data_IF_162215702631
#
_entry.id   IF_162215702631
#
_cell.length_a   1.000
_cell.length_b   1.000
_cell.length_c   1.000
_cell.angle_alpha   90.00
_cell.angle_beta   90.00
_cell.angle_gamma   90.00
#
_symmetry.space_group_name_H-M   'P 1'
#
loop_
_entity.id
_entity.type
_entity.pdbx_description
1 polymer ?
#
# COMPACT_ATOMS: atom_id res chain seq x y z
N UNK A 1 12.82 -3.30 2.74
CA UNK A 1 12.54 -2.47 1.66
C UNK A 1 13.63 -2.49 0.59
N UNK A 2 13.06 -3.04 -0.80
CA UNK A 2 14.11 -3.86 -1.59
C UNK A 2 14.71 -2.26 -2.58
N UNK A 3 15.86 -1.97 -2.40
CA UNK A 3 16.54 -0.29 -2.93
C UNK A 3 16.80 -0.75 -4.22
N UNK A 4 17.24 -1.60 -5.18
CA UNK A 4 17.30 -2.05 -6.23
C UNK A 4 16.05 -2.39 -7.13
N UNK A 5 16.57 -2.35 -7.92
CA UNK A 5 15.02 -1.95 -9.27
C UNK A 5 14.88 -3.98 -9.59
N UNK A 6 13.78 -4.53 -8.47
CA UNK A 6 13.62 -5.90 -8.77
C UNK A 6 12.52 -6.29 -8.97
N UNK A 7 12.46 -6.94 -10.15
CA UNK A 7 10.57 -7.32 -10.83
C UNK A 7 10.26 -9.00 -10.86
N UNK A 8 8.89 -9.02 -10.46
CA UNK A 8 8.77 -10.67 -10.60
C UNK A 8 8.81 -11.69 -12.03
N UNK A 9 8.29 -12.04 -12.05
CA UNK A 9 7.87 -13.14 -12.81
C UNK A 9 6.89 -12.41 -13.91
N UNK A 10 6.05 -11.76 -13.05
CA UNK A 10 4.82 -10.75 -13.51
C UNK A 10 5.11 -9.76 -14.23
N UNK A 11 6.19 -9.27 -13.80
CA UNK A 11 6.61 -7.75 -14.04
C UNK A 11 6.72 -6.86 -13.52
N UNK A 12 5.98 -7.12 -12.47
CA UNK A 12 5.73 -6.43 -10.86
C UNK A 12 6.75 -5.92 -10.18
N UNK A 13 7.49 -4.84 -10.08
CA UNK A 13 8.04 -4.81 -8.88
C UNK A 13 7.69 -4.83 -7.70
N UNK A 14 8.85 -5.46 -6.89
CA UNK A 14 8.73 -5.85 -5.85
C UNK A 14 8.08 -5.22 -4.27
N UNK A 15 8.22 -4.00 -4.33
CA UNK A 15 7.99 -3.46 -3.56
C UNK A 15 6.30 -3.28 -3.70
N UNK A 16 6.04 -2.87 -4.56
CA UNK A 16 4.51 -2.17 -5.14
C UNK A 16 3.95 -3.81 -4.83
N UNK A 17 4.23 -4.72 -5.77
CA UNK A 17 3.54 -6.13 -5.28
C UNK A 17 3.63 -6.55 -3.82
N UNK A 18 4.57 -6.32 -3.06
CA UNK A 18 4.30 -7.12 -1.62
C UNK A 18 3.43 -5.79 -0.94
N UNK A 19 3.56 -4.37 -1.11
CA UNK A 19 3.32 -3.41 -0.25
C UNK A 19 1.67 -3.02 -0.32
N UNK A 20 1.57 -2.73 -2.08
CA UNK A 20 0.15 -2.26 -2.27
C UNK A 20 -0.34 -3.65 -2.85
N UNK A 21 -0.61 -4.52 -3.93
CA UNK A 21 -1.07 -5.02 -4.33
C UNK A 21 -1.70 -6.48 -4.09
N UNK A 22 -0.49 -6.61 -3.31
CA UNK A 22 -0.68 -7.83 -2.29
C UNK A 22 -1.84 -7.36 -1.11
N UNK A 23 -1.54 -6.16 -0.37
CA UNK A 23 -2.61 -5.67 0.41
C UNK A 23 -4.11 -5.27 -0.18
N UNK A 24 -4.22 -4.91 -1.65
CA UNK A 24 -5.57 -5.25 -2.25
C UNK A 24 -6.13 -6.14 -2.46
N UNK A 25 -5.20 -6.98 -3.10
CA UNK A 25 -6.25 -8.70 -3.28
C UNK A 25 -6.20 -9.27 -2.36
N UNK A 26 -5.55 -9.28 -0.76
CA UNK A 26 -6.03 -9.65 0.35
C UNK A 26 -6.99 -9.29 0.75
N UNK A 27 -7.29 -8.04 0.86
CA UNK A 27 -8.60 -7.26 1.77
C UNK A 27 -9.62 -7.81 0.49
N UNK A 28 -10.02 -7.89 -0.94
CA UNK A 28 -10.68 -8.04 -2.02
C UNK A 28 -10.97 -9.58 -1.59
N UNK A 29 -10.11 -10.19 -1.57
CA UNK A 29 -10.68 -11.73 -1.32
C UNK A 29 -11.70 -12.17 0.38
N UNK A 30 -10.72 -11.39 1.30
CA UNK A 30 -11.71 -11.12 2.70
C UNK A 30 -12.62 -10.56 2.74
N UNK A 31 -12.90 -9.61 1.87
CA UNK A 31 -14.54 -8.51 2.56
C UNK A 31 -15.57 -10.06 2.04
N UNK A 32 -16.00 -10.68 1.79
CA UNK A 32 -16.87 -11.63 2.12
C UNK A 32 -16.85 -12.39 3.18
N UNK A 33 -15.26 -12.57 4.31
CA UNK A 33 -15.78 -12.64 5.46
C UNK A 33 -16.52 -12.12 6.01
N UNK A 34 -15.20 -10.71 6.07
CA UNK A 34 -15.75 -9.19 6.82
C UNK A 34 -17.15 -8.98 7.22
N UNK A 35 -17.82 -8.97 5.94
CA UNK A 35 -19.01 -8.98 5.92
C UNK A 35 -20.23 -9.40 6.88
N UNK A 36 -19.35 -10.65 7.19
CA UNK A 36 -20.51 -11.66 8.49
C UNK A 36 -20.09 -11.47 9.90
N UNK A 37 -18.67 -10.59 10.02
CA UNK A 37 -18.72 -9.88 11.32
C UNK A 37 -19.01 -8.98 11.65
N UNK A 38 -19.44 -9.15 13.33
CA UNK A 38 -20.30 -8.27 13.81
C UNK A 38 -20.31 -6.83 13.85
N UNK A 39 -18.60 -6.66 14.30
CA UNK A 39 -18.13 -5.11 14.17
C UNK A 39 -16.46 -5.17 13.10
N UNK A 40 -16.62 -5.18 11.95
CA UNK A 40 -15.65 -5.49 10.66
C UNK A 40 -14.58 -4.07 10.73
N UNK A 41 -13.41 -5.11 10.94
CA UNK A 41 -12.30 -3.82 10.82
C UNK A 41 -11.06 -3.71 9.91
N UNK A 42 -10.63 -2.76 8.81
CA UNK A 42 -9.68 -3.78 8.25
C UNK A 42 -8.60 -2.26 8.44
N UNK A 43 -7.12 -2.69 9.15
CA UNK A 43 -6.57 -1.20 9.69
C UNK A 43 -4.90 -1.53 8.23
N UNK A 44 -4.95 -0.61 7.86
CA UNK A 44 -3.89 -0.81 6.88
C UNK A 44 -2.53 0.10 7.91
N UNK A 45 -1.11 -0.65 7.79
CA UNK A 45 -0.45 -0.18 8.39
C UNK A 45 0.99 0.75 6.98
N UNK A 46 0.41 1.94 6.85
CA UNK A 46 1.35 2.66 6.07
C UNK A 46 2.59 3.36 6.68
N UNK A 47 3.10 4.23 5.95
CA UNK A 47 4.38 4.82 6.39
C UNK A 47 4.29 6.60 6.55
N UNK A 48 4.45 7.21 7.68
CA UNK A 48 5.06 8.67 7.67
C UNK A 48 5.65 9.26 6.15
N UNK A 49 6.74 8.18 5.58
CA UNK A 49 6.87 8.37 4.25
C UNK A 49 5.49 9.16 3.09
N UNK A 50 4.56 8.52 3.29
CA UNK A 50 3.22 8.58 2.81
C UNK A 50 3.15 10.60 2.02
N UNK A 51 3.71 10.93 3.31
CA UNK A 51 3.68 12.21 3.35
C UNK A 51 4.34 13.54 2.03
N UNK A 52 5.72 13.19 2.03
CA UNK A 52 6.38 13.36 0.93
C UNK A 52 6.18 13.54 -0.66
N UNK A 53 4.80 11.52 -1.00
CA UNK A 53 5.10 11.98 -2.15
C UNK A 53 3.53 11.72 -2.46
N UNK A 54 3.44 12.52 -3.93
CA UNK A 54 2.12 13.00 -4.31
C UNK A 54 2.10 11.18 -4.83
N UNK A 55 0.17 11.08 -5.02
CA UNK A 55 -0.48 9.23 -5.93
C UNK A 55 0.16 10.16 -7.42
N UNK A 56 0.96 9.35 -7.86
CA UNK A 56 0.64 8.79 -9.43
C UNK A 56 0.19 7.89 -9.55
N UNK A 57 -1.02 7.97 -10.37
CA UNK A 57 -1.75 6.48 -10.59
C UNK A 57 -1.55 6.60 -12.47
N UNK A 58 -0.57 7.05 -13.27
CA UNK A 58 -0.67 6.81 -14.01
C UNK A 58 0.85 5.91 -14.04
N UNK A 59 1.57 5.65 -13.24
CA UNK A 59 2.76 4.96 -12.92
C UNK A 59 3.01 4.26 -11.43
N UNK A 60 1.87 3.42 -11.29
CA UNK A 60 1.58 3.32 -10.18
C UNK A 60 2.75 1.87 -9.67
N UNK A 61 3.65 1.60 -10.28
CA UNK A 61 5.07 0.77 -9.82
C UNK A 61 6.19 1.99 -9.65
N UNK A 62 5.91 3.63 -10.01
CA UNK A 62 7.04 4.26 -10.46
C UNK A 62 8.09 4.32 -11.14
N UNK A 63 8.03 3.36 -11.78
CA UNK A 63 9.44 2.53 -12.29
C UNK A 63 9.40 2.66 -13.72
N UNK A 64 8.49 3.74 -14.98
CA UNK A 64 8.42 4.08 -16.22
C UNK A 64 8.96 5.81 -16.41
N UNK A 65 8.67 6.36 -14.97
CA UNK A 65 8.69 7.74 -15.37
C UNK A 65 9.86 8.65 -14.75
N UNK A 66 10.90 7.50 -13.59
CA UNK A 66 12.15 7.81 -13.15
C UNK A 66 13.16 8.10 -14.26
N UNK A 67 14.20 8.99 -14.09
CA UNK A 67 15.63 8.61 -14.70
C UNK A 67 16.25 7.47 -13.86
N UNK A 68 16.56 7.40 -12.87
CA UNK A 68 17.09 6.66 -11.68
C UNK A 68 16.18 5.58 -11.07
N UNK A 69 15.94 4.53 -10.92
CA UNK A 69 15.10 3.70 -9.63
C UNK A 69 15.53 4.59 -8.47
N UNK A 70 14.72 4.81 -7.84
CA UNK A 70 14.74 5.42 -6.28
C UNK A 70 13.57 4.48 -5.35
N UNK A 71 13.96 3.57 -4.69
CA UNK A 71 13.43 2.67 -3.82
C UNK A 71 12.68 3.28 -2.82
N UNK A 72 13.10 4.28 -2.52
CA UNK A 72 12.55 5.59 -1.50
C UNK A 72 11.03 5.87 -1.81
N UNK A 73 11.15 6.56 -2.83
CA UNK A 73 9.78 7.57 -3.82
C UNK A 73 9.11 6.37 -4.25
N UNK A 74 9.38 4.93 -4.42
CA UNK A 74 8.83 3.73 -4.70
C UNK A 74 8.09 2.98 -3.65
N UNK A 75 8.53 3.11 -2.41
CA UNK A 75 8.54 2.73 -1.39
C UNK A 75 7.47 3.97 -0.68
N UNK A 76 7.41 5.40 -0.67
CA UNK A 76 6.77 6.26 -0.57
C UNK A 76 5.29 6.50 -1.58
N UNK A 77 5.34 5.66 -2.72
CA UNK A 77 4.13 5.92 -3.57
C UNK A 77 3.19 4.91 -3.02
N UNK A 78 4.30 3.68 -2.33
CA UNK A 78 3.15 2.43 -2.02
C UNK A 78 2.46 2.66 -0.81
N UNK A 79 3.10 3.76 0.31
CA UNK A 79 2.74 3.86 1.15
C UNK A 79 1.43 5.07 1.12
N UNK A 80 1.86 5.92 0.24
CA UNK A 80 0.40 6.74 -0.77
C UNK A 80 -0.66 5.93 -0.74
N UNK A 81 -0.66 4.82 -2.16
CA UNK A 81 -1.43 4.19 -2.20
C UNK A 81 -2.68 3.52 -1.10
N UNK A 82 -1.58 3.02 -0.23
CA UNK A 82 -2.27 2.39 1.15
C UNK A 82 -3.46 3.06 1.27
N UNK A 83 -3.24 4.44 1.42
CA UNK A 83 -3.74 5.44 2.29
C UNK A 83 -5.13 5.83 1.22
N UNK A 84 -5.03 6.22 0.03
CA UNK A 84 -5.94 6.21 -0.79
C UNK A 84 -7.32 5.04 -0.99
N UNK A 85 -6.32 4.01 -1.12
CA UNK A 85 -6.63 2.63 -0.85
C UNK A 85 -8.07 2.93 0.03
N UNK A 86 -7.98 2.99 1.53
CA UNK A 86 -8.11 2.79 2.87
C UNK A 86 -9.84 3.83 2.34
N UNK A 87 -9.66 5.24 1.90
CA UNK A 87 -10.50 6.07 1.44
C UNK A 87 -11.24 5.71 0.17
N UNK A 88 -10.78 4.48 -0.82
CA UNK A 88 -12.09 4.28 -2.03
C UNK A 88 -12.72 2.74 -1.20
N UNK A 89 -11.94 2.23 0.04
CA UNK A 89 -13.15 0.84 0.55
C UNK A 89 -13.73 1.63 1.71
N UNK A 90 -13.22 2.36 2.61
CA UNK A 90 -14.42 2.97 3.60
C UNK A 90 -15.47 3.96 2.77
N UNK A 91 -15.46 3.87 1.28
CA UNK A 91 -16.90 4.77 0.36
C UNK A 91 -17.61 3.34 0.40
N UNK A 92 -16.83 2.46 -0.49
CA UNK A 92 -17.51 1.57 -0.93
C UNK A 92 -18.25 0.65 0.04
N UNK A 93 -17.46 -0.12 1.23
CA UNK A 93 -18.21 -1.09 1.99
C UNK A 93 -18.24 -0.17 3.27
N UNK A 94 -19.30 0.66 3.46
CA UNK A 94 -19.37 1.84 4.83
C UNK A 94 -19.62 0.48 6.16
N UNK A 95 -19.78 -0.52 5.70
CA UNK A 95 -20.10 -1.40 7.02
C UNK A 95 -19.17 -2.02 7.31
N UNK A 96 -17.46 -2.10 6.79
CA UNK A 96 -16.57 -1.92 7.23
C UNK A 96 -15.94 -0.98 7.64
N UNK A 97 -15.05 -1.01 8.92
CA UNK A 97 -13.96 -0.06 9.28
C UNK A 97 -12.74 0.03 8.48
N UNK A 98 -12.64 0.63 7.37
CA UNK A 98 -11.48 1.21 7.08
C UNK A 98 -10.18 2.11 7.68
N UNK A 99 -9.30 1.98 7.98
CA UNK A 99 -8.39 2.92 8.61
C UNK A 99 -7.08 2.41 8.10
N UNK A 100 -6.48 3.92 7.69
CA UNK A 100 -4.55 3.80 7.91
C UNK A 100 -3.74 4.09 8.81
N UNK A 101 -3.05 3.95 9.40
CA UNK A 101 -1.91 4.35 9.94
C UNK A 101 -0.51 4.06 10.05
N UNK A 102 0.18 4.96 10.41
CA UNK A 102 1.75 4.52 10.82
C UNK A 102 2.30 4.24 11.90
N UNK A 103 3.14 3.84 12.11
CA UNK A 103 3.64 3.30 13.38
C UNK A 103 4.53 4.05 13.90
N UNK A 104 5.26 5.58 13.44
CA UNK A 104 5.84 5.83 13.50
C UNK A 104 7.31 5.55 13.37
N UNK A 105 8.42 5.80 14.36
CA UNK A 105 9.57 5.24 14.31
C UNK A 105 9.81 4.03 15.36
N UNK A 106 10.03 2.89 15.19
CA UNK A 106 10.15 1.89 15.70
C UNK A 106 11.11 0.98 15.61
N UNK A 107 11.83 0.41 16.83
CA UNK A 107 13.51 -0.18 16.50
C UNK A 107 13.03 -2.22 15.74
N UNK A 108 13.11 -1.99 14.43
CA UNK A 108 12.93 -2.74 13.75
C UNK A 108 14.05 -3.50 12.78
N UNK A 109 14.28 -4.74 12.25
CA UNK A 109 15.31 -4.89 11.20
C UNK A 109 14.99 -3.86 9.73
N UNK A 110 13.84 -3.35 9.95
CA UNK A 110 13.87 -2.57 8.74
C UNK A 110 13.42 -0.72 8.97
N UNK A 111 13.92 -0.26 10.34
CA UNK A 111 14.30 0.82 10.66
C UNK A 111 16.22 0.71 10.31
#
# INVERSE_FOLDING_TARGET
MVNELTVDSNGLEANFATNTLATYVLTECLLPALKKSSDPRVIVVSSGGMLVQKLDSSDPMLVTKQAHFDGTMVYAQNKRQQVVLCELWAHSHPEIVFASMHPGWADTPVS
#
